data_IF_651907572314
#
_entry.id   IF_651907572314
#
_cell.length_a   1.000
_cell.length_b   1.000
_cell.length_c   1.000
_cell.angle_alpha   90.00
_cell.angle_beta   90.00
_cell.angle_gamma   90.00
#
_symmetry.space_group_name_H-M   'P 1'
#
loop_
_entity.id
_entity.type
_entity.pdbx_description
1 polymer ?
#
# COMPACT_ATOMS: atom_id res chain seq x y z
N UNK A 1 -7.04 13.67 0.75
CA UNK A 1 -7.86 13.76 -0.34
C UNK A 1 -6.96 13.27 -1.58
N UNK A 2 -7.74 12.04 -2.05
CA UNK A 2 -7.71 11.18 -3.17
C UNK A 2 -7.99 11.96 -4.32
N UNK A 3 -7.45 12.87 -5.19
CA UNK A 3 -7.96 13.16 -6.64
C UNK A 3 -7.48 13.25 -8.01
N UNK A 4 -7.44 11.57 -7.80
CA UNK A 4 -7.67 11.03 -9.53
C UNK A 4 -7.76 9.33 -9.64
N UNK A 5 -8.38 8.93 -10.52
CA UNK A 5 -8.85 7.63 -10.66
C UNK A 5 -7.00 6.78 -10.26
N UNK A 6 -7.22 5.71 -9.68
CA UNK A 6 -5.89 4.51 -9.91
C UNK A 6 -5.90 4.20 -11.28
N UNK A 7 -4.66 4.42 -11.76
CA UNK A 7 -4.66 3.61 -12.92
C UNK A 7 -3.41 2.52 -13.23
N UNK A 8 -4.23 1.24 -13.53
CA UNK A 8 -2.62 0.18 -13.62
C UNK A 8 -2.74 -0.73 -14.80
N UNK A 9 -1.78 -0.91 -14.44
CA UNK A 9 -1.30 -2.28 -16.22
C UNK A 9 -1.53 -3.28 -14.94
N UNK A 10 -2.61 -4.22 -15.76
CA UNK A 10 -2.29 -5.63 -14.98
C UNK A 10 -1.49 -6.50 -15.36
N UNK A 11 -0.42 -7.43 -14.83
CA UNK A 11 0.55 -8.06 -15.43
C UNK A 11 -0.22 -9.34 -15.60
N UNK A 12 0.10 -10.21 -16.42
CA UNK A 12 -0.30 -11.79 -16.38
C UNK A 12 0.22 -12.42 -16.04
N UNK A 13 -0.62 -13.70 -15.99
CA UNK A 13 -0.26 -15.37 -15.06
C UNK A 13 1.03 -15.69 -14.67
N UNK A 14 1.77 -15.07 -15.20
CA UNK A 14 3.79 -15.66 -15.20
C UNK A 14 3.91 -14.77 -13.98
N UNK A 15 3.54 -13.64 -13.61
CA UNK A 15 4.47 -12.51 -13.07
C UNK A 15 3.23 -12.48 -11.02
N UNK A 16 2.67 -13.77 -11.08
CA UNK A 16 1.67 -13.91 -9.99
C UNK A 16 3.02 -13.98 -8.86
N UNK A 17 2.62 -13.16 -7.19
CA UNK A 17 3.03 -13.19 -5.95
C UNK A 17 2.21 -14.01 -5.18
N UNK A 18 2.14 -15.07 -4.67
CA UNK A 18 2.13 -16.13 -4.24
C UNK A 18 0.05 -16.25 -4.75
N UNK A 19 0.18 -16.44 -5.71
CA UNK A 19 -1.29 -16.94 -6.46
C UNK A 19 -2.24 -15.52 -6.66
N UNK A 20 -1.13 -14.22 -7.12
CA UNK A 20 -1.77 -13.07 -6.79
C UNK A 20 -1.51 -12.48 -8.35
N UNK A 21 -2.83 -11.91 -9.08
CA UNK A 21 -2.50 -10.75 -9.95
C UNK A 21 -1.79 -9.61 -9.41
N UNK A 22 -0.11 -9.44 -9.83
CA UNK A 22 0.16 -8.25 -9.90
C UNK A 22 -0.09 -6.84 -10.59
N UNK A 23 -0.07 -5.56 -10.26
CA UNK A 23 -0.56 -4.22 -11.65
C UNK A 23 0.64 -3.61 -11.51
N UNK A 24 1.11 -3.14 -12.25
CA UNK A 24 1.95 -1.88 -12.19
C UNK A 24 1.42 -0.21 -12.41
N UNK A 25 1.68 0.67 -11.19
CA UNK A 25 1.02 1.93 -11.39
C UNK A 25 0.80 2.68 -12.58
N UNK A 26 0.38 3.05 -13.27
CA UNK A 26 0.53 3.52 -14.73
C UNK A 26 1.33 5.33 -14.09
N UNK A 27 0.45 5.73 -13.44
CA UNK A 27 0.88 7.20 -13.01
C UNK A 27 0.67 7.42 -11.45
N UNK A 28 1.90 8.22 -11.27
CA UNK A 28 1.85 8.29 -9.76
C UNK A 28 0.72 9.24 -9.29
N UNK A 29 0.67 8.88 -8.04
CA UNK A 29 -0.28 9.50 -7.39
C UNK A 29 0.69 10.10 -5.65
N UNK A 30 -0.13 11.26 -5.34
CA UNK A 30 -0.19 11.30 -4.04
C UNK A 30 -1.16 11.34 -3.39
N UNK A 31 -1.04 10.80 -1.79
CA UNK A 31 -2.59 11.09 -0.78
C UNK A 31 -1.86 12.20 -0.05
N UNK A 32 -2.64 13.19 0.58
CA UNK A 32 -2.41 13.82 1.86
C UNK A 32 -3.33 13.78 2.61
N UNK A 33 -2.86 13.48 3.34
CA UNK A 33 -3.21 12.89 5.09
C UNK A 33 -3.87 13.73 5.58
N UNK A 34 -5.34 13.83 5.89
CA UNK A 34 -6.21 15.08 6.32
C UNK A 34 -5.91 15.46 7.15
N UNK A 35 -5.68 14.96 8.57
CA UNK A 35 -5.24 15.38 9.59
C UNK A 35 -3.71 15.46 9.89
N UNK A 36 -2.90 14.72 9.33
CA UNK A 36 -1.29 15.22 9.68
C UNK A 36 -0.76 15.94 8.94
N UNK A 37 -1.40 16.04 7.56
CA UNK A 37 -1.05 16.84 6.64
C UNK A 37 0.63 15.84 6.06
N UNK A 38 0.61 14.62 6.61
CA UNK A 38 1.50 14.06 5.59
C UNK A 38 1.44 13.60 4.16
N UNK A 39 2.17 13.70 3.09
CA UNK A 39 2.40 13.30 1.85
C UNK A 39 3.37 12.19 1.54
N UNK A 40 1.98 11.07 1.22
CA UNK A 40 2.86 9.84 0.57
C UNK A 40 2.62 9.76 -0.98
N UNK A 41 3.88 9.77 -1.56
CA UNK A 41 3.91 9.54 -3.27
C UNK A 41 4.26 8.08 -3.55
N UNK A 42 3.23 7.63 -4.39
CA UNK A 42 3.24 6.36 -4.82
C UNK A 42 3.97 6.64 -6.40
N UNK A 43 4.91 6.23 -6.69
CA UNK A 43 5.74 6.61 -7.79
C UNK A 43 5.12 5.44 -8.93
N UNK A 44 5.26 6.17 -10.34
CA UNK A 44 5.03 5.22 -11.69
C UNK A 44 6.01 4.28 -11.91
N UNK A 45 5.37 2.82 -11.76
CA UNK A 45 6.14 1.80 -12.46
C UNK A 45 6.77 1.15 -10.94
N UNK A 46 5.79 1.74 -9.67
CA UNK A 46 5.79 0.55 -8.77
C UNK A 46 4.68 -0.69 -8.77
N UNK A 47 4.84 -2.13 -8.35
CA UNK A 47 4.06 -3.00 -8.47
C UNK A 47 3.70 -2.89 -7.47
N UNK A 48 2.25 -3.51 -7.65
CA UNK A 48 1.14 -3.72 -6.27
C UNK A 48 0.89 -5.11 -6.49
N UNK A 49 0.43 -5.85 -5.36
CA UNK A 49 -0.49 -7.03 -5.53
C UNK A 49 -1.45 -7.03 -4.70
N UNK A 50 -1.53 -5.67 -3.91
CA UNK A 50 -3.25 -4.90 -3.92
C UNK A 50 -3.32 -5.79 -2.80
N UNK A 51 -1.90 -6.99 -1.92
CA UNK A 51 -2.94 -7.23 -1.03
C UNK A 51 -2.00 -7.55 0.35
N UNK A 52 -2.39 -6.47 1.28
CA UNK A 52 -2.00 -6.16 2.79
C UNK A 52 -3.14 -7.10 3.20
N UNK A 53 -4.30 -7.69 2.15
CA UNK A 53 -5.10 -8.69 2.85
C UNK A 53 -4.28 -10.05 3.11
N UNK A 54 -4.11 -10.97 4.24
CA UNK A 54 -4.64 -12.18 4.47
C UNK A 54 -4.74 -12.79 3.78
N UNK A 55 -4.91 -14.04 3.26
CA UNK A 55 -5.02 -15.26 2.37
C UNK A 55 -6.28 -15.57 2.73
N UNK A 56 -6.66 -15.62 4.69
CA UNK A 56 -7.85 -16.10 5.24
C UNK A 56 -8.86 -14.91 5.12
N UNK A 57 -8.72 -13.79 4.82
CA UNK A 57 -9.54 -12.69 4.79
C UNK A 57 -10.49 -12.62 3.11
N UNK A 58 -9.45 -12.96 1.88
CA UNK A 58 -9.57 -12.92 0.64
C UNK A 58 -11.01 -13.70 0.18
N UNK A 59 -11.64 -14.31 0.59
CA UNK A 59 -13.19 -15.20 0.81
C UNK A 59 -13.90 -13.76 1.08
N UNK A 60 -14.18 -13.03 2.15
CA UNK A 60 -14.69 -11.88 2.28
C UNK A 60 -14.97 -10.77 1.94
N UNK A 61 -13.13 -10.20 1.21
CA UNK A 61 -12.86 -9.12 0.70
C UNK A 61 -12.61 -9.06 -0.95
N UNK A 62 -12.84 -8.92 -1.71
CA UNK A 62 -12.41 -9.01 -3.18
C UNK A 62 -11.10 -8.37 -3.44
N UNK A 63 -10.12 -8.63 -3.88
CA UNK A 63 -8.68 -7.74 -3.85
C UNK A 63 -9.20 -6.53 -4.64
N UNK A 64 -9.85 -6.63 -5.44
CA UNK A 64 -10.50 -5.03 -6.43
C UNK A 64 -11.22 -4.61 -5.61
N UNK A 65 -11.58 -2.83 -5.65
CA UNK A 65 -12.76 -2.60 -5.16
C UNK A 65 -12.62 -1.32 -4.49
N UNK A 66 -13.13 -0.37 -3.67
CA UNK A 66 -13.32 0.96 -3.50
C UNK A 66 -11.65 1.35 -2.37
N UNK A 67 -11.63 -0.24 -1.88
CA UNK A 67 -10.35 0.19 -1.23
C UNK A 67 -8.78 -0.27 -1.73
N UNK A 68 -9.00 -0.52 -3.41
CA UNK A 68 -7.77 -1.07 -3.76
C UNK A 68 -6.92 0.57 -4.11
N UNK A 69 -6.85 1.72 -4.34
CA UNK A 69 -5.87 2.75 -3.72
C UNK A 69 -5.72 2.71 -2.26
N UNK A 70 -5.90 2.41 -1.49
CA UNK A 70 -5.66 2.42 -0.04
C UNK A 70 -4.60 1.48 0.04
N UNK A 71 -5.08 -0.08 -0.39
CA UNK A 71 -4.20 -0.73 -0.70
C UNK A 71 -2.79 -0.78 -1.49
N UNK A 72 -2.98 -0.38 -2.43
CA UNK A 72 -1.26 0.55 -3.33
C UNK A 72 -0.86 1.25 -2.11
N UNK A 73 -1.35 2.42 -1.24
CA UNK A 73 -0.77 3.06 -0.67
C UNK A 73 -0.11 2.48 0.82
N UNK A 74 -0.94 1.17 1.07
CA UNK A 74 -0.04 0.83 2.13
C UNK A 74 1.08 -0.60 1.64
N UNK A 75 0.85 -1.16 0.99
CA UNK A 75 1.63 -1.87 -0.23
C UNK A 75 2.87 -1.04 -0.26
N UNK A 76 2.63 0.35 -0.78
CA UNK A 76 4.21 1.00 -0.73
C UNK A 76 4.72 1.35 0.58
N UNK A 77 4.24 1.72 1.67
CA UNK A 77 4.22 2.02 2.86
C UNK A 77 5.07 0.81 3.55
N UNK A 78 4.73 -0.21 3.16
CA UNK A 78 5.43 -1.59 3.46
C UNK A 78 6.56 -1.97 2.79
N UNK A 79 6.81 -1.76 2.01
CA UNK A 79 7.23 -1.91 0.58
C UNK A 79 9.15 -0.94 1.00
N UNK A 80 8.71 -0.23 1.38
CA UNK A 80 9.82 1.19 1.80
C UNK A 80 10.47 0.88 3.25
N UNK A 81 9.59 0.28 3.88
CA UNK A 81 10.16 -0.53 5.26
C UNK A 81 10.42 0.30 6.09
N UNK A 82 10.08 1.92 6.28
CA UNK A 82 10.67 3.03 7.63
C UNK A 82 10.55 2.38 8.60
N UNK A 83 12.34 2.14 9.65
CA UNK A 83 12.02 1.25 10.74
C UNK A 83 10.78 1.99 11.93
N UNK A 84 9.82 1.38 12.44
CA UNK A 84 8.64 1.67 13.54
C UNK A 84 7.61 2.71 12.87
N UNK A 85 7.41 2.49 11.51
CA UNK A 85 6.53 3.35 10.97
C UNK A 85 5.64 2.30 10.34
N UNK A 86 5.29 0.67 10.91
CA UNK A 86 4.65 -0.16 10.72
C UNK A 86 2.97 0.40 11.07
N UNK A 87 2.76 0.75 11.92
CA UNK A 87 1.63 1.41 12.86
C UNK A 87 1.22 2.43 12.32
N UNK A 88 1.86 2.93 11.67
CA UNK A 88 1.78 4.77 10.56
C UNK A 88 1.20 3.97 8.92
N UNK A 89 1.46 2.90 8.69
CA UNK A 89 0.68 1.82 7.45
C UNK A 89 -0.38 1.51 7.42
N UNK A 90 -0.62 0.90 8.32
CA UNK A 90 -1.32 0.53 9.04
C UNK A 90 -3.03 1.32 9.49
N UNK A 91 -2.26 2.66 9.58
CA UNK A 91 -3.58 3.74 9.94
C UNK A 91 -3.39 4.77 8.75
N UNK A 92 -2.66 4.79 7.68
CA UNK A 92 -2.50 5.43 6.51
C UNK A 92 -3.46 4.47 5.58
N UNK A 93 -3.67 3.00 5.44
CA UNK A 93 -4.78 2.52 4.57
C UNK A 93 -6.02 2.35 5.28
N UNK A 94 -5.94 2.59 7.05
CA UNK A 94 -7.95 2.67 7.17
C UNK A 94 -8.04 4.24 7.18
N UNK A 95 -7.40 5.48 7.13
CA UNK A 95 -7.82 6.49 6.94
C UNK A 95 -8.25 6.91 5.40
N UNK A 96 -7.35 6.16 4.22
CA UNK A 96 -7.36 6.33 3.13
C UNK A 96 -8.64 5.76 2.87
N UNK A 97 -9.40 4.05 3.23
CA UNK A 97 -10.58 3.56 3.36
C UNK A 97 -11.00 4.56 3.62
N UNK A 98 -11.29 5.29 4.28
CA UNK A 98 -12.46 6.22 4.96
C UNK A 98 -12.55 7.36 4.11
N UNK A 99 -11.28 7.62 3.82
CA UNK A 99 -11.55 9.27 2.42
C UNK A 99 -12.35 8.40 1.13
N UNK A 100 -11.97 7.08 1.06
CA UNK A 100 -12.87 6.55 -0.44
C UNK A 100 -13.94 5.83 -0.37
N UNK A 101 -14.26 6.23 1.22
CA UNK A 101 -15.82 5.99 1.51
C UNK A 101 -16.19 4.46 1.98
N UNK A 102 -15.22 3.65 1.86
CA UNK A 102 -15.22 2.23 2.77
C UNK A 102 -16.43 2.36 3.83
N UNK A 103 -17.23 1.52 3.80
CA UNK A 103 -18.26 1.11 5.08
C UNK A 103 -17.41 1.26 6.88
N UNK A 104 -17.50 2.05 7.25
CA UNK A 104 -16.92 1.51 8.97
C UNK A 104 -17.07 0.71 9.29
N UNK A 105 -17.64 -1.16 8.85
CA UNK A 105 -17.71 -2.23 9.62
C UNK A 105 -16.44 -2.83 8.29
N UNK A 106 -16.57 -2.63 7.19
CA UNK A 106 -15.37 -3.15 6.23
C UNK A 106 -13.91 -2.58 6.34
N UNK A 107 -14.12 -1.52 7.14
CA UNK A 107 -12.67 -0.59 6.84
C UNK A 107 -11.96 -1.45 8.55
N UNK A 108 -13.00 -1.43 9.32
CA UNK A 108 -12.11 -1.44 10.81
C UNK A 108 -11.98 -3.44 10.91
N UNK A 109 -12.79 -4.14 10.03
CA UNK A 109 -11.98 -5.89 9.43
C UNK A 109 -10.47 -5.26 9.10
N UNK A 110 -10.66 -4.86 7.96
CA UNK A 110 -9.45 -4.84 7.10
C UNK A 110 -8.41 -4.70 8.03
N UNK A 111 -8.58 -3.12 8.73
CA UNK A 111 -7.26 -2.68 9.79
C UNK A 111 -7.35 -3.53 10.76
N UNK A 112 -8.18 -4.20 11.42
CA UNK A 112 -7.82 -4.87 12.39
C UNK A 112 -6.43 -6.44 11.58
N UNK A 113 -6.94 -6.84 10.65
CA UNK A 113 -6.66 -7.79 10.35
C UNK A 113 -4.42 -7.42 9.45
N UNK A 114 -4.71 -6.52 8.80
CA UNK A 114 -3.03 -6.35 9.40
C UNK A 114 -2.51 -5.55 10.49
N UNK A 115 -3.05 -5.22 11.15
CA UNK A 115 -2.58 -4.88 12.46
C UNK A 115 -2.46 -6.46 13.00
N UNK A 116 -3.00 -7.63 13.07
CA UNK A 116 -2.88 -8.73 13.54
C UNK A 116 -1.71 -9.38 12.84
N UNK A 117 -1.92 -9.55 11.72
CA UNK A 117 -0.84 -10.21 10.92
C UNK A 117 0.26 -9.76 9.94
N UNK A 118 0.19 -8.03 9.86
CA UNK A 118 1.46 -7.56 8.96
C UNK A 118 2.65 -7.70 9.35
N UNK A 119 3.36 -8.02 10.58
CA UNK A 119 4.85 -8.06 11.00
C UNK A 119 5.50 -8.71 10.58
N UNK A 120 5.30 -10.16 10.15
CA UNK A 120 6.38 -10.72 9.33
C UNK A 120 6.34 -9.54 7.66
N UNK A 121 5.13 -9.65 7.35
CA UNK A 121 4.79 -9.23 6.10
C UNK A 121 5.95 -8.05 6.15
N UNK A 122 5.65 -7.40 7.36
CA UNK A 122 6.68 -5.69 6.87
C UNK A 122 8.03 -5.82 6.84
N UNK A 123 8.72 -7.11 7.44
CA UNK A 123 10.16 -7.04 7.78
C UNK A 123 10.47 -7.78 5.89
N UNK A 124 9.76 -8.88 5.49
CA UNK A 124 9.70 -9.63 4.36
C UNK A 124 10.06 -8.69 2.74
N UNK A 125 8.65 -7.82 2.75
CA UNK A 125 8.58 -7.04 1.58
C UNK A 125 9.60 -5.61 1.63
N UNK A 126 10.73 -5.48 2.49
CA UNK A 126 11.74 -4.91 2.19
C UNK A 126 13.04 -5.43 1.10
N UNK A 127 13.18 -6.87 1.28
CA UNK A 127 13.92 -7.68 0.57
C UNK A 127 13.30 -7.74 -1.22
N UNK A 128 11.96 -7.49 -1.20
CA UNK A 128 11.67 -7.22 -2.39
C UNK A 128 11.96 -6.35 -3.19
N UNK A 129 12.37 -5.11 -2.44
CA UNK A 129 12.75 -3.63 -3.39
C UNK A 129 13.26 -4.12 -5.01
N UNK A 130 14.18 -4.82 -5.13
CA UNK A 130 15.01 -4.94 -6.51
C UNK A 130 13.74 -5.23 -7.39
N UNK A 131 12.39 -5.93 -6.84
CA UNK A 131 11.54 -6.23 -7.84
C UNK A 131 10.62 -5.56 -7.89
N UNK A 132 10.35 -4.09 -7.25
CA UNK A 132 9.25 -3.91 -6.93
C UNK A 132 8.61 -2.61 -7.94
N UNK A 133 9.58 -2.37 -9.37
CA UNK A 133 9.19 -1.68 -10.40
C UNK A 133 9.32 -2.83 -11.59
N UNK A 134 8.61 -2.21 -12.62
CA UNK A 134 8.46 -2.74 -13.57
C UNK A 134 8.00 -1.32 -15.09
N UNK A 135 7.89 -1.71 -15.96
CA UNK A 135 7.43 -0.81 -17.06
C UNK A 135 5.96 -1.40 -17.65
N UNK A 136 5.12 -0.51 -17.27
CA UNK A 136 3.61 -0.95 -17.79
C UNK A 136 3.04 -0.71 -19.02
N UNK A 137 4.46 -0.45 -20.17
CA UNK A 137 4.02 -0.67 -21.29
C UNK A 137 4.17 -1.90 -21.98
N UNK A 138 5.44 -2.87 -21.25
CA UNK A 138 5.95 -3.85 -21.50
C UNK A 138 5.76 -5.16 -20.48
N UNK A 139 5.42 -4.58 -19.35
CA UNK A 139 5.20 -5.72 -18.60
C UNK A 139 6.72 -6.36 -17.81
N UNK A 140 8.14 -5.67 -18.18
CA UNK A 140 9.16 -5.76 -18.01
C UNK A 140 9.52 -5.28 -16.47
N UNK A 141 10.03 -6.04 -15.67
CA UNK A 141 10.43 -5.67 -14.81
C UNK A 141 11.91 -4.62 -14.49
N UNK A 142 12.19 -3.61 -13.54
CA UNK A 142 13.30 -2.96 -13.49
C UNK A 142 13.31 -2.62 -12.46
N UNK A 143 14.83 -2.22 -12.16
CA UNK A 143 15.61 -1.76 -10.76
C UNK A 143 14.42 -0.25 -10.45
N UNK A 144 14.23 -0.43 -9.22
CA UNK A 144 13.98 0.89 -8.64
C UNK A 144 14.97 2.18 -9.16
N UNK A 145 14.40 2.97 -9.26
CA UNK A 145 14.99 4.30 -9.73
C UNK A 145 15.50 5.29 -8.66
N UNK A 146 15.23 4.80 -7.24
CA UNK A 146 16.14 5.90 -5.96
C UNK A 146 16.20 4.53 -4.69
N UNK A 147 16.57 5.14 -3.60
CA UNK A 147 16.81 3.85 -2.67
C UNK A 147 15.32 4.23 -2.16
N UNK A 148 14.98 3.53 -1.24
CA UNK A 148 14.15 2.97 -0.26
C UNK A 148 13.63 4.44 1.20
N UNK A 149 15.07 4.71 0.89
CA UNK A 149 14.98 5.41 2.59
C UNK A 149 14.64 7.19 1.93
N UNK A 150 14.76 7.61 0.56
CA UNK A 150 14.54 8.62 -0.31
C UNK A 150 13.02 9.03 -0.11
N UNK A 151 12.10 8.03 0.41
CA UNK A 151 10.79 7.75 0.89
C UNK A 151 10.02 7.62 1.76
N UNK A 152 11.09 7.74 3.12
CA UNK A 152 10.85 7.72 4.42
C UNK A 152 9.73 9.15 5.04
N UNK A 153 8.99 8.60 5.47
CA UNK A 153 7.85 9.89 6.33
C UNK A 153 8.57 10.45 7.27
N UNK A 154 9.85 10.68 7.20
CA UNK A 154 10.44 12.21 8.27
C UNK A 154 9.82 12.53 9.07
N UNK A 155 8.81 13.24 8.48
CA UNK A 155 8.00 14.18 9.23
C UNK A 155 6.66 13.57 10.04
N UNK A 156 6.84 12.53 10.57
CA UNK A 156 5.63 11.43 11.33
C UNK A 156 6.84 11.06 12.49
N UNK A 157 7.55 11.80 13.77
CA UNK A 157 8.14 11.78 14.57
C UNK A 157 7.89 10.23 15.61
N UNK A 158 6.55 10.13 15.32
CA UNK A 158 6.07 8.62 16.01
C UNK A 158 5.20 8.30 16.13
N UNK A 159 4.89 6.92 15.81
CA UNK A 159 3.67 6.52 15.26
C UNK A 159 2.55 7.01 15.51
N UNK A 160 1.63 6.74 15.10
CA UNK A 160 0.21 7.56 15.67
C UNK A 160 0.30 6.50 16.96
N UNK A 161 -0.63 7.17 18.22
CA UNK A 161 -1.16 6.39 19.54
C UNK A 161 -2.20 5.77 18.95
N UNK A 162 -2.43 4.46 19.49
CA UNK A 162 -3.80 3.49 18.83
C UNK A 162 -4.91 4.42 19.22
N UNK A 163 -5.22 5.19 20.24
CA UNK A 163 -6.04 6.40 20.40
C UNK A 163 -6.03 7.48 19.66
N UNK A 164 -4.91 8.03 18.73
CA UNK A 164 -4.97 8.48 18.36
C UNK A 164 -6.79 8.93 17.34
N UNK A 165 -7.55 9.86 17.49
CA UNK A 165 -8.66 10.36 16.66
C UNK A 165 -8.65 11.69 16.14
N UNK A 166 -9.00 11.33 15.40
CA UNK A 166 -9.10 12.74 14.27
C UNK A 166 -9.89 14.03 15.25
#
# INVERSE_FOLDING_TARGET
MLPKPLVVAILDSEDEKEGRTCAIVTFAFRYIHPASGAQIDVPEGYVTDFASIPSAARGVFPPFGRHAKAAVLHDWLYLIGEPGQRPFADRIFLDAMKDLGVSLPRRTIMYQTVRAAGGGAYAKEVDTWSKAFGDWRTGERRAPPFAADAHYQRRWPAPPRPDYRP
#
